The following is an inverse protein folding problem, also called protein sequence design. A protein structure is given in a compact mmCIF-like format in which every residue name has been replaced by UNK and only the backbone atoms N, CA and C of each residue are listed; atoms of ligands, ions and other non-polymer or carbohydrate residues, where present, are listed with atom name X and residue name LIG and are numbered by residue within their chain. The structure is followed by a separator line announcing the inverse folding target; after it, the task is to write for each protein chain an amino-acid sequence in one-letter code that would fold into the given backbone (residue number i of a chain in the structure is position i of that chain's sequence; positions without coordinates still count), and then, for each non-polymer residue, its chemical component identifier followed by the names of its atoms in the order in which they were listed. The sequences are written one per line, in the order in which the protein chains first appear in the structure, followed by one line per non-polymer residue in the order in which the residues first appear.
data_IF_692640552217
#
_entry.id   IF_692640552217
#
_cell.length_a   1.000
_cell.length_b   1.000
_cell.length_c   1.000
_cell.angle_alpha   90.00
_cell.angle_beta   90.00
_cell.angle_gamma   90.00
#
_symmetry.space_group_name_H-M   'P 1'
#
loop_
_entity.id
_entity.type
_entity.pdbx_description
1 polymer ?
#
# COMPACT_ATOMS: atom_id res chain seq x y z
N UNK A 1 4.25 -4.36 -16.09
CA UNK A 1 3.95 -3.91 -14.81
C UNK A 1 3.39 -4.92 -14.33
N UNK A 2 4.44 -5.56 -12.86
CA UNK A 2 3.40 -6.50 -12.18
C UNK A 2 3.00 -6.08 -10.61
N UNK A 3 1.76 -6.42 -10.44
CA UNK A 3 0.26 -6.15 -9.43
C UNK A 3 0.67 -7.70 -8.48
N UNK A 4 1.09 -7.62 -7.48
CA UNK A 4 1.40 -8.77 -6.41
C UNK A 4 0.10 -8.55 -5.09
N UNK A 5 -0.50 -9.47 -5.09
CA UNK A 5 -1.39 -9.81 -3.38
C UNK A 5 -0.16 -10.59 -3.03
N UNK A 6 0.50 -10.07 -1.87
CA UNK A 6 1.44 -11.35 -0.97
C UNK A 6 0.32 -11.43 0.39
N UNK A 7 0.26 -12.76 0.82
CA UNK A 7 -0.56 -12.42 1.99
C UNK A 7 0.78 -13.34 3.32
N UNK A 8 0.36 -13.02 4.50
CA UNK A 8 1.43 -12.97 5.26
C UNK A 8 0.46 -14.00 6.24
N UNK A 9 1.02 -15.29 6.58
CA UNK A 9 0.49 -15.88 7.80
C UNK A 9 0.35 -15.58 8.78
N UNK A 10 -0.46 -15.97 10.26
CA UNK A 10 -0.54 -14.85 11.21
C UNK A 10 0.37 -15.72 12.36
N UNK A 11 1.11 -16.42 12.54
CA UNK A 11 2.35 -16.69 12.83
C UNK A 11 3.60 -16.62 12.11
N UNK A 12 3.59 -15.63 11.02
CA UNK A 12 4.58 -15.51 10.56
C UNK A 12 5.58 -13.79 10.80
N UNK A 13 6.59 -13.16 10.97
CA UNK A 13 7.16 -12.27 11.21
C UNK A 13 6.53 -11.00 10.26
N UNK A 14 5.63 -10.35 10.02
CA UNK A 14 4.97 -9.42 9.24
C UNK A 14 5.93 -8.58 8.69
N UNK A 15 6.26 -7.95 9.88
CA UNK A 15 7.10 -6.70 9.23
C UNK A 15 8.47 -6.91 9.03
N UNK A 16 8.82 -8.48 8.96
CA UNK A 16 10.31 -8.80 8.32
C UNK A 16 10.31 -9.71 7.23
N UNK A 17 8.57 -10.14 6.46
CA UNK A 17 8.36 -10.26 5.29
C UNK A 17 8.05 -9.08 4.92
N UNK A 18 7.45 -7.96 4.96
CA UNK A 18 7.78 -6.72 4.29
C UNK A 18 9.27 -6.17 3.86
N UNK A 19 10.13 -6.28 5.13
CA UNK A 19 10.93 -5.65 4.73
C UNK A 19 12.00 -7.01 3.55
N UNK A 20 11.77 -8.44 3.77
CA UNK A 20 12.57 -8.81 2.48
C UNK A 20 11.72 -8.00 1.39
N UNK A 21 10.80 -7.95 1.30
CA UNK A 21 9.85 -7.45 0.24
C UNK A 21 10.60 -5.89 -0.34
N UNK A 22 10.37 -5.18 0.38
CA UNK A 22 11.12 -3.99 -0.01
C UNK A 22 12.79 -4.00 -0.43
N UNK A 23 13.45 -4.64 0.75
CA UNK A 23 15.20 -4.71 0.17
C UNK A 23 15.41 -5.75 -0.82
N UNK A 24 14.73 -6.67 -1.36
CA UNK A 24 15.13 -7.55 -2.65
C UNK A 24 14.16 -6.56 -3.75
N UNK A 25 13.43 -5.68 -3.88
CA UNK A 25 12.72 -4.74 -5.08
C UNK A 25 13.98 -4.41 -5.38
N UNK A 26 14.29 -4.16 -6.89
CA UNK A 26 15.15 -3.76 -7.73
C UNK A 26 14.77 -2.15 -7.75
N UNK A 27 14.10 -1.52 -7.71
CA UNK A 27 13.94 0.08 -7.73
C UNK A 27 14.27 0.70 -6.27
N UNK A 28 14.92 1.55 -6.67
CA UNK A 28 15.72 2.44 -5.23
C UNK A 28 14.40 3.54 -4.96
N UNK A 29 13.41 4.12 -5.90
CA UNK A 29 12.48 4.90 -4.90
C UNK A 29 11.08 3.69 -4.59
N UNK A 30 10.48 3.94 -3.59
CA UNK A 30 9.85 3.07 -2.99
C UNK A 30 8.04 4.41 -2.34
N UNK A 31 7.24 3.96 -2.81
CA UNK A 31 5.68 4.50 -2.52
C UNK A 31 5.39 3.45 -1.95
N UNK A 32 5.54 3.78 -0.29
CA UNK A 32 5.15 3.22 0.89
C UNK A 32 3.72 4.12 1.55
N UNK A 33 2.40 3.13 0.76
CA UNK A 33 0.95 3.60 1.69
C UNK A 33 1.08 2.58 2.85
N UNK A 34 0.41 2.86 4.16
CA UNK A 34 0.48 2.48 5.83
C UNK A 34 -0.96 3.21 6.05
N UNK A 35 -1.79 2.00 6.41
CA UNK A 35 -3.14 2.07 7.63
C UNK A 35 -2.88 1.62 8.80
N UNK A 36 -1.74 1.51 9.42
CA UNK A 36 -1.06 0.49 10.63
C UNK A 36 -0.24 1.07 11.36
N UNK A 37 0.99 1.52 10.84
CA UNK A 37 1.85 2.62 11.07
C UNK A 37 2.17 3.80 10.87
N UNK A 38 2.87 4.72 11.51
CA UNK A 38 3.18 6.25 11.58
C UNK A 38 4.48 6.17 11.06
N UNK A 39 4.44 7.02 9.94
CA UNK A 39 5.60 7.18 9.27
C UNK A 39 6.97 7.15 10.21
N UNK A 40 7.05 7.74 11.10
CA UNK A 40 8.06 7.23 11.94
C UNK A 40 8.24 5.92 12.25
N UNK A 41 7.75 5.09 12.68
CA UNK A 41 7.61 3.76 12.75
C UNK A 41 8.40 2.89 11.55
N UNK A 42 7.66 3.25 10.40
CA UNK A 42 8.36 3.10 8.73
C UNK A 42 9.58 3.53 8.70
N UNK A 43 9.82 4.77 9.05
CA UNK A 43 11.06 5.45 8.92
C UNK A 43 12.40 4.40 10.17
N UNK A 44 12.20 4.10 10.80
CA UNK A 44 12.83 3.63 11.55
C UNK A 44 13.21 2.12 11.28
N UNK A 45 12.22 0.87 10.53
CA UNK A 45 12.03 -0.07 10.40
C UNK A 45 12.73 0.33 8.66
N UNK A 46 13.07 1.09 8.24
CA UNK A 46 13.64 0.94 6.76
C UNK A 46 14.82 2.03 7.09
N UNK A 47 16.02 2.27 7.97
CA UNK A 47 16.60 3.06 8.44
C UNK A 47 17.90 2.58 7.63
N UNK A 48 17.74 1.30 7.71
CA UNK A 48 19.36 0.67 6.90
C UNK A 48 18.81 0.29 5.79
N UNK A 49 18.14 0.57 5.39
CA UNK A 49 17.31 0.20 3.84
C UNK A 49 18.02 1.48 2.26
N UNK A 50 18.86 1.06 1.67
CA UNK A 50 19.38 2.61 0.88
C UNK A 50 18.57 2.79 -0.08
N UNK A 51 17.29 3.20 -0.03
CA UNK A 51 16.57 3.05 -0.73
C UNK A 51 15.53 4.53 -0.31
N UNK A 52 15.33 5.70 -1.50
CA UNK A 52 14.64 7.17 -1.29
C UNK A 52 12.55 6.29 -0.98
N UNK A 53 12.14 6.76 -0.32
CA UNK A 53 10.90 6.57 0.03
C UNK A 53 9.84 8.04 0.25
N UNK A 54 8.77 7.77 -0.49
CA UNK A 54 7.38 8.30 -0.45
C UNK A 54 6.66 8.00 0.94
N UNK A 55 6.20 8.29 1.81
CA UNK A 55 5.35 7.74 2.80
C UNK A 55 3.66 8.23 2.65
N UNK A 56 3.28 7.56 2.98
CA UNK A 56 1.66 7.86 2.71
C UNK A 56 0.84 7.64 3.91
N UNK A 57 0.81 8.54 4.96
CA UNK A 57 0.24 8.43 6.33
C UNK A 57 -1.15 7.94 6.72
N UNK A 58 -2.03 7.03 6.77
CA UNK A 58 -3.20 6.55 6.76
C UNK A 58 -3.61 6.83 8.14
N UNK A 59 -2.62 6.42 8.74
CA UNK A 59 -3.43 6.13 10.30
C UNK A 59 -3.35 7.56 11.51
N UNK A 60 -1.92 8.46 11.45
CA UNK A 60 -1.26 9.32 12.02
C UNK A 60 -2.21 10.43 11.92
N UNK A 61 -3.25 10.80 11.01
CA UNK A 61 -4.41 11.79 11.39
C UNK A 61 -5.36 11.75 12.35
N UNK A 62 -4.95 10.49 12.76
CA UNK A 62 -5.95 10.40 14.08
C UNK A 62 -5.46 11.10 15.22
N UNK A 63 -3.67 11.03 15.24
CA UNK A 63 -2.94 11.98 16.18
C UNK A 63 -3.31 13.40 16.31
N UNK A 64 -3.14 13.94 17.36
CA UNK A 64 -3.91 15.74 17.29
C UNK A 64 -2.77 16.22 16.65
N UNK A 65 -1.72 16.04 16.56
CA UNK A 65 -0.20 16.25 15.99
C UNK A 65 0.67 15.16 15.57
N UNK A 66 0.70 14.68 14.14
CA UNK A 66 1.76 13.63 13.94
C UNK A 66 3.24 14.63 13.69
N UNK A 67 4.14 13.35 13.90
CA UNK A 67 5.41 13.97 13.96
C UNK A 67 6.14 14.35 12.72
N UNK A 68 6.92 15.32 12.42
CA UNK A 68 7.03 15.74 10.99
C UNK A 68 8.11 14.78 10.64
N UNK A 69 8.08 14.12 9.63
CA UNK A 69 9.00 13.19 8.59
C UNK A 69 9.19 13.21 7.64
N UNK A 70 10.31 13.06 7.36
CA UNK A 70 10.73 13.37 5.65
C UNK A 70 9.93 12.87 4.50
N UNK A 71 9.60 13.34 3.62
CA UNK A 71 8.73 13.02 2.61
C UNK A 71 7.84 12.19 3.39
N UNK A 72 6.86 12.35 4.40
CA UNK A 72 5.71 11.59 4.89
C UNK A 72 4.21 12.81 4.45
N UNK A 73 3.36 12.12 3.54
CA UNK A 73 2.05 12.58 3.50
C UNK A 73 0.86 12.21 4.15
N UNK A 74 0.70 12.83 5.04
CA UNK A 74 -0.60 12.35 6.01
C UNK A 74 -2.02 12.31 4.96
N UNK A 75 -3.05 10.99 4.98
CA UNK A 75 -4.09 11.67 4.52
C UNK A 75 -5.54 11.83 5.44
N UNK A 76 -6.33 12.38 5.46
CA UNK A 76 -7.09 12.77 6.69
C UNK A 76 -7.61 11.49 7.14
N UNK A 77 -8.27 10.17 6.52
CA UNK A 77 -8.43 8.93 7.01
C UNK A 77 -7.49 7.87 6.70
N UNK A 78 -7.68 6.40 6.82
CA UNK A 78 -7.20 5.20 6.57
C UNK A 78 -8.32 4.28 5.14
N UNK A 79 -8.94 5.18 5.17
CA UNK A 79 -10.51 4.80 4.25
C UNK A 79 -10.63 5.80 3.05
N UNK A 80 -10.01 6.73 3.15
CA UNK A 80 -10.18 8.17 1.93
C UNK A 80 -9.10 7.72 0.83
N UNK A 81 -9.60 6.39 0.21
CA UNK A 81 -8.78 6.14 -1.26
C UNK A 81 -8.59 7.12 -2.10
N UNK A 82 -9.48 8.15 -2.31
CA UNK A 82 -9.20 9.10 -3.64
C UNK A 82 -7.83 9.81 -2.94
N UNK A 83 -7.80 10.30 -1.42
CA UNK A 83 -6.53 10.80 -1.23
C UNK A 83 -5.41 10.33 -1.21
N UNK A 84 -5.51 8.83 -1.10
CA UNK A 84 -4.53 7.92 -1.39
C UNK A 84 -4.20 7.40 -2.81
N UNK A 85 -4.92 7.45 -3.27
CA UNK A 85 -4.61 7.14 -5.30
C UNK A 85 -3.97 8.64 -5.58
N UNK A 86 -4.23 9.70 -5.16
CA UNK A 86 -3.63 11.36 -5.73
C UNK A 86 -2.20 11.32 -5.16
N UNK A 87 -2.06 10.52 -3.73
CA UNK A 87 -0.90 10.90 -3.38
C UNK A 87 0.41 9.18 -3.77
N UNK A 88 -0.34 8.62 -4.69
CA UNK A 88 0.49 7.85 -5.19
C UNK A 88 0.47 7.87 -6.59
N UNK A 89 -0.36 8.76 -7.62
CA UNK A 89 -0.14 9.68 -8.60
C UNK A 89 1.13 10.37 -8.68
N UNK A 90 1.06 11.36 -7.54
CA UNK A 90 2.07 12.30 -7.20
C UNK A 90 3.70 11.65 -7.09
N UNK A 91 3.54 10.33 -5.93
CA UNK A 91 4.54 9.81 -6.13
C UNK A 91 5.43 8.99 -7.29
N UNK A 92 4.70 8.09 -8.15
CA UNK A 92 4.70 8.06 -9.25
C UNK A 92 5.39 8.77 -10.55
N UNK A 93 4.54 10.04 -10.60
CA UNK A 93 5.30 11.35 -11.52
C UNK A 93 6.74 11.76 -11.16
N UNK A 94 6.82 11.46 -9.43
CA UNK A 94 8.42 11.97 -9.03
C UNK A 94 9.28 10.86 -9.08
N UNK A 95 8.93 9.64 -9.65
CA UNK A 95 9.62 8.62 -10.23
C UNK A 95 9.42 7.01 -9.15
N UNK A 96 8.70 7.15 -7.74
CA UNK A 96 8.66 6.42 -7.22
C UNK A 96 7.22 5.18 -7.69
N UNK A 97 8.26 4.08 -8.68
CA UNK A 97 8.07 2.75 -9.50
C UNK A 97 7.72 1.85 -8.39
N UNK A 98 7.65 1.63 -7.15
CA UNK A 98 7.77 0.48 -6.65
C UNK A 98 6.63 0.43 -5.35
N UNK A 99 5.11 0.96 -5.70
CA UNK A 99 4.19 0.90 -4.59
C UNK A 99 4.33 -0.71 -3.43
N UNK A 100 4.39 -0.44 -2.20
CA UNK A 100 4.06 -1.33 -1.36
C UNK A 100 2.57 0.02 -0.50
N UNK A 101 1.70 -1.66 -0.47
CA UNK A 101 0.14 -1.10 -0.07
C UNK A 101 0.53 -1.83 1.35
N UNK A 102 0.36 -1.49 2.67
CA UNK A 102 0.98 -2.15 4.28
C UNK A 102 -0.71 -1.47 4.38
N UNK A 103 -2.15 -2.34 5.10
CA UNK A 103 -2.48 -3.30 4.38
C UNK A 103 -3.11 -3.18 3.99
N UNK A 104 -3.77 -4.07 2.99
CA UNK A 104 -5.65 -4.22 2.36
C UNK A 104 -6.26 -4.56 3.64
N UNK A 105 -5.82 -5.60 4.93
CA UNK A 105 -6.57 -6.15 5.67
C UNK A 105 -7.32 -5.04 6.28
N UNK A 106 -6.37 -3.71 6.74
CA UNK A 106 -6.34 -2.40 7.72
C UNK A 106 -7.91 -1.50 7.04
N UNK A 107 -7.82 -1.64 5.94
CA UNK A 107 -9.07 -1.32 4.88
C UNK A 107 -10.31 -1.99 5.62
N UNK A 108 -10.44 -3.21 6.15
CA UNK A 108 -11.23 -4.03 6.67
C UNK A 108 -11.79 -3.64 7.90
N UNK A 109 -11.41 -2.72 8.40
CA UNK A 109 -11.69 -2.19 10.31
C UNK A 109 -12.80 -1.25 9.74
N UNK A 110 -12.48 -0.46 8.21
CA UNK A 110 -12.98 0.91 8.29
C UNK A 110 -14.61 0.82 7.52
N UNK A 111 -15.09 -1.08 7.56
CA UNK A 111 -15.92 -1.38 6.48
C UNK A 111 -17.39 -0.44 6.32
N UNK A 112 -17.78 0.88 7.57
CA UNK A 112 -18.49 1.75 7.41
C UNK A 112 -18.34 2.92 6.47
N UNK A 113 -17.55 2.74 6.35
CA UNK A 113 -16.68 3.98 5.37
C UNK A 113 -16.09 3.56 3.83
N UNK A 114 -16.09 2.50 3.88
CA UNK A 114 -15.34 1.21 2.30
C UNK A 114 -17.15 0.76 2.44
N UNK A 115 -17.43 0.92 0.93
CA UNK A 115 -19.23 0.16 0.54
C UNK A 115 -18.80 -1.19 0.44
N UNK A 116 -19.30 -1.99 1.07
CA UNK A 116 -19.17 -3.41 0.69
C UNK A 116 -19.91 -3.80 -0.66
N UNK A 117 -19.36 -4.18 -1.25
CA UNK A 117 -19.93 -4.79 -3.07
C UNK A 117 -19.39 -3.07 -4.15
N UNK A 118 -19.19 -4.15 -5.20
CA UNK A 118 -18.71 -3.00 -6.31
C UNK A 118 -16.93 -2.79 -6.42
N UNK A 119 -16.34 -3.19 -7.11
CA UNK A 119 -14.64 -3.71 -7.52
C UNK A 119 -13.94 -2.35 -7.23
N UNK A 120 -14.04 -1.61 -6.29
CA UNK A 120 -13.34 -0.39 -5.50
C UNK A 120 -11.95 -0.63 -5.36
N UNK A 121 -11.46 -1.66 -4.67
CA UNK A 121 -10.06 -1.65 -4.83
C UNK A 121 -9.71 -1.99 -6.18
N UNK A 122 -10.50 -2.63 -7.24
CA UNK A 122 -9.93 -2.75 -8.49
C UNK A 122 -10.03 -1.55 -9.37
N UNK A 123 -10.95 -0.53 -9.00
CA UNK A 123 -11.06 1.14 -9.21
C UNK A 123 -9.95 1.94 -9.02
N UNK A 124 -9.65 1.58 -7.45
CA UNK A 124 -8.36 2.52 -7.42
C UNK A 124 -7.20 1.72 -7.86
N UNK A 125 -6.65 0.59 -8.10
CA UNK A 125 -6.04 0.09 -8.57
C UNK A 125 -5.92 0.16 -10.28
N UNK A 126 -6.96 0.49 -10.94
CA UNK A 126 -7.06 0.83 -11.90
C UNK A 126 -6.90 2.09 -12.71
N UNK A 127 -7.02 3.05 -11.22
CA UNK A 127 -6.79 4.59 -11.27
C UNK A 127 -5.43 4.95 -11.95
N UNK A 128 -4.12 4.28 -11.35
CA UNK A 128 -2.91 4.55 -11.18
C UNK A 128 -2.14 3.29 -11.87
N UNK A 129 -2.90 2.39 -12.56
CA UNK A 129 -2.00 1.46 -13.05
C UNK A 129 -1.36 2.02 -14.38
N UNK A 130 -1.95 2.79 -15.25
CA UNK A 130 -1.16 2.61 -16.32
C UNK A 130 -0.11 3.65 -16.88
N UNK A 131 0.19 4.87 -15.33
CA UNK A 131 1.05 5.52 -14.68
C UNK A 131 2.19 4.88 -14.48
N UNK A 132 2.24 3.78 -13.54
CA UNK A 132 3.02 2.69 -13.16
C UNK A 132 2.93 1.98 -14.10
N UNK A 133 2.57 1.76 -14.85
CA UNK A 133 3.36 0.35 -16.25
C UNK A 133 3.82 1.48 -17.14
N UNK A 134 3.60 2.45 -17.56
CA UNK A 134 4.42 3.41 -18.45
C UNK A 134 5.89 3.32 -18.16
N UNK A 135 6.11 3.51 -16.48
CA UNK A 135 7.62 4.24 -15.63
C UNK A 135 8.20 2.30 -15.18
N UNK A 136 6.82 0.89 -15.69
CA UNK A 136 8.35 -0.18 -15.53
C UNK A 136 7.78 -0.41 -13.71
N UNK A 137 7.36 0.24 -13.44
CA UNK A 137 7.15 0.64 -12.12
C UNK A 137 6.25 -1.25 -11.38
N UNK A 138 6.06 -1.46 -10.22
CA UNK A 138 5.27 -2.41 -9.83
C UNK A 138 4.73 -2.06 -8.45
N UNK A 139 3.50 -2.99 -8.17
CA UNK A 139 2.84 -3.03 -6.55
C UNK A 139 2.89 -4.21 -6.35
N UNK A 140 2.83 -4.08 -4.55
CA UNK A 140 2.45 -5.18 -3.59
C UNK A 140 2.07 -4.55 -3.00
N UNK A 141 0.59 -5.71 -2.62
CA UNK A 141 -0.51 -4.99 -1.97
C UNK A 141 -0.26 -6.66 -0.32
N UNK A 142 -0.19 -6.31 0.49
CA UNK A 142 0.05 -6.88 2.09
C UNK A 142 -1.33 -6.79 2.19
N UNK A 143 -1.50 -8.41 2.86
CA UNK A 143 -3.12 -9.21 3.23
C UNK A 143 -2.58 -9.67 4.46
N UNK A 144 -3.04 -10.07 5.97
CA UNK A 144 -3.24 -11.21 6.27
C UNK A 144 -3.89 -12.30 5.86
N UNK A 145 -3.20 -13.47 6.35
CA UNK A 145 -4.34 -14.78 5.86
C UNK A 145 -5.32 -14.94 6.33
N UNK A 146 -5.68 -14.73 8.05
CA UNK A 146 -6.62 -14.63 8.37
C UNK A 146 -8.18 -13.73 7.33
N UNK A 147 -7.47 -12.62 6.88
CA UNK A 147 -8.56 -11.69 6.22
C UNK A 147 -8.73 -12.39 4.77
N UNK A 148 -8.10 -13.68 3.98
CA UNK A 148 -8.02 -13.92 2.49
C UNK A 148 -9.18 -14.16 2.45
N UNK A 149 -10.16 -14.48 2.76
CA UNK A 149 -11.92 -14.95 2.81
C UNK A 149 -12.69 -14.09 2.99
N UNK A 150 -12.74 -12.68 3.46
CA UNK A 150 -13.17 -11.79 3.35
C UNK A 150 -13.71 -11.23 2.39
N UNK A 151 -15.02 -11.02 2.35
CA UNK A 151 -15.64 -10.03 0.90
C UNK A 151 -14.36 -9.51 0.10
N UNK A 152 -14.70 -8.15 0.74
CA UNK A 152 -13.52 -6.96 -0.12
C UNK A 152 -12.54 -7.53 -0.51
N UNK A 153 -11.62 -8.69 0.01
CA UNK A 153 -10.19 -9.09 -0.14
C UNK A 153 -10.73 -10.01 -1.58
N UNK A 154 -11.83 -10.68 -1.34
CA UNK A 154 -12.20 -11.75 -2.57
C UNK A 154 -12.51 -10.78 -3.51
N UNK A 155 -12.79 -9.78 -3.34
CA UNK A 155 -12.70 -9.00 -4.65
C UNK A 155 -11.90 -8.45 -5.44
N UNK A 156 -11.09 -7.79 -4.45
CA UNK A 156 -9.94 -7.62 -4.79
C UNK A 156 -8.90 -8.34 -5.51
N UNK A 157 -9.02 -9.98 -5.00
CA UNK A 157 -7.93 -11.23 -5.49
C UNK A 157 -8.75 -11.39 -6.98
N UNK A 158 -10.02 -11.01 -7.37
CA UNK A 158 -10.49 -11.03 -9.07
C UNK A 158 -9.81 -10.28 -9.45
N UNK A 159 -9.12 -9.10 -8.93
CA UNK A 159 -8.84 -7.58 -10.16
C UNK A 159 -7.28 -7.83 -9.93
N UNK A 160 -6.50 -8.97 -8.93
CA UNK A 160 -4.91 -9.32 -8.96
C UNK A 160 -4.99 -10.40 -10.62
N UNK A 161 -6.12 -11.27 -10.77
CA UNK A 161 -6.03 -12.20 -11.41
C UNK A 161 -6.19 -11.47 -12.43
N UNK A 162 -6.94 -10.89 -12.94
CA UNK A 162 -7.14 -10.05 -13.78
C UNK A 162 -5.46 -9.15 -14.48
N UNK A 163 -5.31 -8.98 -13.56
CA UNK A 163 -3.28 -8.34 -13.53
C UNK A 163 -2.17 -9.42 -13.80
N UNK A 164 -2.77 -10.77 -13.80
CA UNK A 164 -2.02 -11.73 -14.14
C UNK A 164 -2.01 -12.74 -15.09
N UNK A 165 -1.69 -11.82 -16.57
CA UNK A 165 -1.58 -12.98 -17.75
C UNK A 165 0.15 -13.35 -17.62
N UNK A 166 0.24 -14.53 -17.57
CA UNK A 166 2.09 -14.88 -17.80
C UNK A 166 2.22 -14.71 -18.87
#
# INVERSE_FOLDING_TARGET
MAITLKTVPANKDYSGTIMRVVRGAKQKKVCYVTLNRSCGSLAEMFEKVKKEFFYIDGISATLLSPPRVKDCHYVPAAYSLDNIQRLVKIAISKGYTFLVFDSLSNLLIHKQAVPVGGDIIGEFIRSFKDELSKKKGSAVFFVKSSDKKKPLIKEALKTFLFFYTP
#
